data_IF_071387508548
#
_entry.id   IF_071387508548
#
_cell.length_a   1.000
_cell.length_b   1.000
_cell.length_c   1.000
_cell.angle_alpha   90.00
_cell.angle_beta   90.00
_cell.angle_gamma   90.00
#
_symmetry.space_group_name_H-M   'P 1'
#
loop_
_entity.id
_entity.type
_entity.pdbx_description
1 polymer ?
#
# COMPACT_ATOMS: atom_id res chain seq x y z
N UNK A 1 2.26 -13.79 18.30
CA UNK A 1 2.74 -12.61 16.69
C UNK A 1 2.56 -11.60 17.25
N UNK A 2 3.39 -10.38 17.15
CA UNK A 2 3.66 -9.06 17.32
C UNK A 2 2.92 -8.93 15.99
N UNK A 3 2.10 -8.20 16.97
CA UNK A 3 1.05 -6.72 16.02
C UNK A 3 1.72 -5.32 15.49
N UNK A 4 2.10 -5.42 13.93
CA UNK A 4 2.37 -4.06 13.58
C UNK A 4 1.70 -3.20 13.12
N UNK A 5 0.39 -3.26 13.07
CA UNK A 5 -1.36 -2.79 12.91
C UNK A 5 -2.19 -2.41 13.73
N UNK A 6 -2.92 -1.73 14.88
CA UNK A 6 -3.96 -2.08 14.94
C UNK A 6 -4.91 -0.84 14.68
N UNK A 7 -6.19 -0.90 14.24
CA UNK A 7 -6.93 0.08 14.04
C UNK A 7 -8.36 -0.47 14.48
N UNK A 8 -8.75 0.62 15.42
CA UNK A 8 -10.31 -0.04 16.61
C UNK A 8 -11.38 1.36 16.79
N UNK A 9 -12.47 0.62 15.50
CA UNK A 9 -13.64 1.58 15.46
C UNK A 9 -13.42 2.67 14.86
N UNK A 10 -12.57 2.82 13.74
CA UNK A 10 -12.39 3.63 12.82
C UNK A 10 -13.08 4.24 12.26
N UNK A 11 -13.55 5.87 11.85
CA UNK A 11 -14.64 6.33 11.08
C UNK A 11 -13.86 7.90 10.35
N UNK A 12 -14.41 7.31 9.28
CA UNK A 12 -13.96 8.97 8.74
C UNK A 12 -15.35 9.37 7.93
N UNK A 13 -15.59 10.67 7.98
CA UNK A 13 -16.07 11.51 7.13
C UNK A 13 -15.61 12.59 6.32
N UNK A 14 -15.80 12.59 5.24
CA UNK A 14 -15.31 14.11 3.91
C UNK A 14 -16.29 15.01 4.05
N UNK A 15 -17.46 15.00 4.47
CA UNK A 15 -18.85 15.91 5.10
C UNK A 15 -19.44 15.56 5.91
N UNK A 16 -19.27 16.69 7.01
CA UNK A 16 -20.44 16.01 8.17
C UNK A 16 -21.77 15.89 7.85
N UNK A 17 -22.46 15.21 8.30
CA UNK A 17 -23.46 14.38 7.73
C UNK A 17 -23.89 13.77 6.68
N UNK A 18 -22.64 13.40 6.65
CA UNK A 18 -22.90 12.33 4.76
C UNK A 18 -22.35 10.83 5.11
N UNK A 19 -22.65 10.12 3.87
CA UNK A 19 -22.20 8.86 4.33
C UNK A 19 -20.61 8.81 4.31
N UNK A 20 -19.93 7.86 5.53
CA UNK A 20 -19.01 7.70 5.88
C UNK A 20 -18.11 7.16 4.73
N UNK A 21 -17.11 7.68 4.81
CA UNK A 21 -16.00 6.88 3.57
C UNK A 21 -15.51 5.61 4.45
N UNK A 22 -14.69 5.78 5.74
CA UNK A 22 -14.94 4.84 6.77
C UNK A 22 -15.75 4.35 7.71
N UNK A 23 -16.17 3.27 8.08
CA UNK A 23 -17.71 3.03 8.94
C UNK A 23 -17.19 1.99 10.34
N UNK A 24 -16.77 2.45 10.97
CA UNK A 24 -16.25 1.42 11.96
C UNK A 24 -15.16 0.47 11.68
N UNK A 25 -14.41 0.89 10.90
CA UNK A 25 -13.13 -0.11 10.74
C UNK A 25 -12.62 -0.72 11.99
N UNK A 26 -12.62 -1.88 12.49
CA UNK A 26 -11.63 -2.63 13.15
C UNK A 26 -10.74 -3.55 12.61
N UNK A 27 -9.51 -3.69 12.63
CA UNK A 27 -9.12 -4.66 12.43
C UNK A 27 -7.53 -5.06 12.78
N UNK A 28 -6.65 -5.88 12.40
CA UNK A 28 -5.10 -6.53 13.89
C UNK A 28 -4.48 -7.20 12.76
N UNK A 29 -3.22 -6.83 12.17
CA UNK A 29 -2.43 -6.67 11.35
C UNK A 29 -1.02 -7.42 11.84
N UNK A 30 -0.70 -8.99 12.00
CA UNK A 30 0.82 -9.45 12.01
C UNK A 30 2.00 -8.51 11.06
N UNK A 31 3.37 -8.91 12.01
CA UNK A 31 4.25 -8.56 11.55
C UNK A 31 4.62 -9.50 9.98
N UNK A 32 5.48 -9.71 9.39
CA UNK A 32 5.70 -10.18 8.56
C UNK A 32 5.02 -10.84 7.04
N UNK A 33 4.03 -10.07 7.25
CA UNK A 33 2.98 -10.29 5.94
C UNK A 33 3.00 -9.47 4.94
N UNK A 34 2.63 -9.57 3.39
CA UNK A 34 1.76 -9.32 2.50
C UNK A 34 0.28 -9.48 2.28
N UNK A 35 -0.16 -8.17 2.44
CA UNK A 35 -1.93 -8.15 2.63
C UNK A 35 -2.58 -7.35 1.53
N UNK A 36 -3.44 -7.66 0.91
CA UNK A 36 -4.67 -7.58 -0.03
C UNK A 36 -5.57 -6.48 0.83
N UNK A 37 -5.42 -5.43 0.09
CA UNK A 37 -6.32 -4.30 0.77
C UNK A 37 -7.69 -4.04 -0.64
N UNK A 38 -8.30 -5.18 -0.75
CA UNK A 38 -8.78 -5.42 -2.14
C UNK A 38 -10.29 -4.56 -2.23
N UNK A 39 -11.10 -4.10 -2.89
CA UNK A 39 -12.25 -3.62 -3.55
C UNK A 39 -12.10 -2.33 -4.21
N UNK A 40 -13.81 -2.15 -4.79
CA UNK A 40 -14.02 -1.23 -5.72
C UNK A 40 -13.33 0.10 -5.27
N UNK A 41 -13.29 0.54 -6.70
CA UNK A 41 -13.31 2.16 -6.49
C UNK A 41 -14.31 2.86 -5.54
N UNK A 42 -14.00 3.47 -4.86
CA UNK A 42 -14.58 4.32 -3.86
C UNK A 42 -15.03 3.49 -2.28
N UNK A 43 -14.60 2.40 -2.57
CA UNK A 43 -14.28 1.32 -1.28
C UNK A 43 -13.73 1.99 0.04
N UNK A 44 -13.07 2.67 0.03
CA UNK A 44 -12.07 3.26 1.68
C UNK A 44 -10.77 3.28 1.21
N UNK A 45 -10.17 1.74 0.46
CA UNK A 45 -8.81 1.96 0.56
C UNK A 45 -7.97 2.95 0.54
N UNK A 46 -7.76 3.88 -0.15
CA UNK A 46 -6.65 5.17 -0.62
C UNK A 46 -7.71 6.30 1.43
N UNK A 47 -8.38 6.17 1.76
CA UNK A 47 -8.65 6.77 2.44
C UNK A 47 -8.11 5.56 4.37
N UNK A 48 -8.18 4.47 4.41
CA UNK A 48 -7.64 3.75 5.24
C UNK A 48 -6.04 3.72 5.22
N UNK A 49 -5.13 3.39 4.04
CA UNK A 49 -3.91 3.82 3.86
C UNK A 49 -3.40 5.40 4.30
N UNK A 50 -4.28 6.49 3.72
CA UNK A 50 -3.86 7.65 4.48
C UNK A 50 -3.71 7.88 5.86
N UNK A 51 -4.94 7.60 6.15
CA UNK A 51 -5.53 8.15 7.84
C UNK A 51 -4.03 7.08 8.78
N UNK A 52 -3.56 5.69 8.21
CA UNK A 52 -2.46 4.78 8.69
C UNK A 52 -0.86 5.31 8.56
N UNK A 53 -1.10 6.24 7.38
CA UNK A 53 0.25 7.09 6.95
C UNK A 53 0.09 8.37 7.88
N UNK A 54 -0.85 8.78 8.33
CA UNK A 54 -0.87 10.03 9.18
C UNK A 54 -0.72 11.11 8.04
N UNK A 55 -1.34 10.77 7.11
CA UNK A 55 -2.08 11.97 6.31
C UNK A 55 -3.42 12.48 6.33
N UNK A 56 -3.96 11.78 7.05
CA UNK A 56 -5.81 11.73 7.56
C UNK A 56 -5.71 12.17 8.79
N UNK A 57 -6.66 12.56 9.16
CA UNK A 57 -7.06 12.49 10.32
C UNK A 57 -8.59 11.95 10.83
N UNK A 58 -8.41 10.83 11.83
CA UNK A 58 -10.19 10.32 11.65
C UNK A 58 -11.04 10.94 12.49
N UNK A 59 -12.40 10.70 12.17
CA UNK A 59 -13.29 11.65 13.49
C UNK A 59 -13.61 10.69 14.46
N UNK A 60 -13.61 9.30 14.62
CA UNK A 60 -13.79 7.91 15.61
C UNK A 60 -12.33 7.30 15.28
N UNK A 61 -12.37 6.43 16.34
CA UNK A 61 -11.47 5.40 16.61
C UNK A 61 -10.08 5.57 17.01
N UNK A 62 -9.04 5.03 17.06
CA UNK A 62 -7.85 4.99 16.68
C UNK A 62 -7.07 4.14 16.31
N UNK A 63 -5.85 3.90 15.33
CA UNK A 63 -4.82 3.87 14.76
C UNK A 63 -4.08 3.48 15.39
N UNK A 64 -2.99 2.43 15.52
CA UNK A 64 -1.59 2.19 16.21
C UNK A 64 -0.88 1.12 15.56
N UNK A 65 0.44 1.81 15.00
CA UNK A 65 1.55 1.11 14.45
C UNK A 65 2.57 0.57 15.32
N UNK A 66 2.45 -0.94 15.35
CA UNK A 66 3.46 -1.58 16.37
C UNK A 66 2.10 -0.93 17.94
N UNK A 67 3.09 -0.64 19.33
CA UNK A 67 2.30 -0.02 20.29
C UNK A 67 2.49 1.37 20.22
N UNK A 68 2.43 2.32 19.23
CA UNK A 68 2.50 3.69 18.91
C UNK A 68 1.23 4.37 18.17
N UNK A 69 0.43 5.18 18.59
CA UNK A 69 -0.38 5.73 17.98
C UNK A 69 -0.43 6.69 17.10
N UNK A 70 -0.92 7.25 15.85
CA UNK A 70 -0.45 7.54 14.64
C UNK A 70 0.06 8.97 15.28
N UNK A 71 1.30 9.66 14.83
CA UNK A 71 1.83 10.49 15.05
C UNK A 71 3.03 10.75 14.55
N UNK A 72 4.17 11.95 15.05
CA UNK A 72 5.56 12.30 13.89
C UNK A 72 6.25 10.73 14.28
N UNK A 73 6.67 9.92 15.28
CA UNK A 73 6.86 9.13 15.52
C UNK A 73 6.75 7.57 14.22
N UNK A 74 4.85 7.90 14.48
CA UNK A 74 4.57 6.53 13.36
C UNK A 74 5.44 6.68 12.06
N UNK A 75 5.24 7.73 11.34
CA UNK A 75 5.90 8.09 10.65
C UNK A 75 6.96 7.32 9.65
N UNK A 76 7.82 7.37 11.01
CA UNK A 76 9.11 7.03 10.72
C UNK A 76 9.11 5.35 10.70
N UNK A 77 8.18 4.99 10.64
CA UNK A 77 7.93 3.24 10.89
C UNK A 77 7.32 3.05 9.83
N UNK A 78 6.69 4.02 8.75
CA UNK A 78 5.42 3.66 7.41
C UNK A 78 6.32 4.07 6.41
N UNK A 79 6.39 3.40 5.45
CA UNK A 79 6.75 4.04 3.82
C UNK A 79 5.43 3.56 3.24
N UNK A 80 5.20 4.78 2.55
CA UNK A 80 3.61 5.04 1.81
C UNK A 80 3.95 5.35 0.56
N UNK A 81 3.55 4.53 -0.56
CA UNK A 81 3.12 4.83 -1.90
C UNK A 81 2.12 5.25 -2.52
N UNK A 82 1.68 6.46 -2.95
CA UNK A 82 0.40 6.79 -3.26
C UNK A 82 -0.26 6.60 -4.63
N UNK A 83 -1.07 6.67 -5.03
CA UNK A 83 -1.76 6.02 -6.51
C UNK A 83 -1.52 7.61 -7.23
N UNK A 84 -1.26 8.29 -6.68
CA UNK A 84 -0.80 9.68 -7.95
C UNK A 84 0.71 10.34 -7.49
N UNK A 85 1.54 10.36 -7.96
CA UNK A 85 2.74 10.96 -8.28
C UNK A 85 3.05 11.95 -7.65
N UNK A 86 3.65 12.03 -6.10
CA UNK A 86 3.97 13.28 -5.74
C UNK A 86 5.44 14.31 -6.04
N UNK A 87 6.23 13.32 -7.18
CA UNK A 87 7.75 13.50 -6.81
C UNK A 87 7.88 15.02 -8.41
N UNK A 88 8.47 15.91 -8.22
CA UNK A 88 8.44 17.18 -9.11
C UNK A 88 9.18 16.78 -10.48
N UNK A 89 8.11 16.70 -11.51
CA UNK A 89 9.15 16.87 -12.85
C UNK A 89 10.16 17.43 -13.14
N UNK A 90 10.38 18.21 -13.06
CA UNK A 90 11.52 19.58 -13.09
C UNK A 90 13.17 18.57 -12.57
N UNK A 91 12.93 18.06 -11.02
CA UNK A 91 14.18 17.97 -10.45
C UNK A 91 14.53 16.42 -11.39
N UNK A 92 16.09 16.07 -10.81
CA UNK A 92 16.29 14.98 -11.22
C UNK A 92 16.10 13.46 -10.49
N UNK A 93 16.86 12.39 -10.81
CA UNK A 93 16.73 11.69 -9.95
C UNK A 93 17.53 11.86 -8.54
N UNK A 94 18.69 11.96 -8.60
CA UNK A 94 19.92 12.42 -7.87
C UNK A 94 19.30 13.28 -6.38
N UNK A 95 18.26 14.33 -7.15
CA UNK A 95 17.93 15.35 -6.05
C UNK A 95 16.62 14.98 -5.06
N UNK A 96 16.00 13.58 -5.91
CA UNK A 96 15.01 12.62 -4.98
C UNK A 96 15.93 11.70 -4.12
N UNK A 97 16.73 11.39 -4.50
CA UNK A 97 17.23 10.64 -3.65
C UNK A 97 18.23 10.82 -2.63
N UNK A 98 18.68 11.96 -2.82
CA UNK A 98 19.29 13.43 -1.39
C UNK A 98 18.15 13.46 -0.76
N UNK A 99 17.01 13.97 -1.21
CA UNK A 99 15.71 14.43 -0.34
C UNK A 99 15.18 13.26 0.61
N UNK A 100 15.21 12.09 0.12
CA UNK A 100 15.09 10.95 1.24
C UNK A 100 16.09 10.44 1.62
N UNK A 101 17.20 11.03 1.53
CA UNK A 101 18.36 10.52 2.47
C UNK A 101 17.98 11.63 3.49
N UNK A 102 18.26 12.71 3.36
CA UNK A 102 17.98 13.71 4.33
C UNK A 102 16.60 13.88 5.11
N UNK A 103 15.29 13.49 5.11
CA UNK A 103 14.18 13.08 5.06
C UNK A 103 14.03 12.08 6.21
N UNK A 104 14.83 10.54 5.82
CA UNK A 104 14.21 9.71 6.58
C UNK A 104 15.61 8.94 6.49
N UNK A 105 15.53 8.76 8.34
CA UNK A 105 17.34 8.43 8.64
C UNK A 105 17.39 6.50 8.22
N UNK A 106 16.08 5.74 7.88
CA UNK A 106 16.58 4.76 7.36
C UNK A 106 16.40 4.16 5.81
N UNK A 107 16.72 5.51 5.22
CA UNK A 107 16.25 4.79 3.70
C UNK A 107 18.21 4.47 3.43
N UNK A 108 17.83 3.58 2.44
CA UNK A 108 19.05 2.82 2.17
C UNK A 108 19.25 2.89 0.56
N UNK A 109 20.13 4.27 0.33
CA UNK A 109 20.53 5.06 -0.64
C UNK A 109 21.37 4.15 -1.73
N UNK A 110 22.19 3.13 -1.29
CA UNK A 110 23.16 2.46 -1.96
C UNK A 110 21.94 1.10 -2.68
N UNK A 111 21.00 0.92 -2.39
CA UNK A 111 20.00 0.24 -2.76
C UNK A 111 19.28 0.81 -3.36
N UNK A 112 18.76 1.46 -3.30
CA UNK A 112 18.07 2.80 -3.78
C UNK A 112 18.73 2.73 -5.30
N UNK A 113 20.42 3.23 -5.15
CA UNK A 113 20.75 3.19 -6.67
C UNK A 113 21.09 1.97 -7.66
N UNK A 114 21.03 0.81 -6.86
CA UNK A 114 21.09 -0.32 -7.16
C UNK A 114 20.11 -0.76 -7.86
N UNK A 115 19.03 -0.61 -7.42
CA UNK A 115 17.68 -0.96 -8.23
C UNK A 115 17.70 0.09 -9.04
N UNK A 116 17.83 1.61 -9.33
CA UNK A 116 17.63 2.11 -10.70
C UNK A 116 18.76 2.16 -11.32
N UNK A 117 19.43 1.82 -11.17
CA UNK A 117 20.91 1.06 -12.26
C UNK A 117 20.08 -0.25 -12.82
N UNK A 118 19.43 -1.31 -12.11
CA UNK A 118 19.37 -2.63 -12.94
C UNK A 118 17.65 -1.88 -13.79
N UNK A 119 17.42 -0.78 -14.07
CA UNK A 119 16.39 -0.21 -14.32
C UNK A 119 16.78 0.46 -15.60
N UNK A 120 18.04 0.48 -15.87
CA UNK A 120 18.90 1.65 -16.54
C UNK A 120 18.75 3.39 -16.35
N UNK A 121 18.11 3.43 -15.18
CA UNK A 121 17.47 4.80 -14.94
C UNK A 121 18.81 5.80 -14.57
N UNK A 122 19.26 6.50 -15.10
CA UNK A 122 20.81 7.20 -14.49
C UNK A 122 20.32 8.16 -13.45
N UNK A 123 21.01 8.44 -12.20
CA UNK A 123 21.15 9.41 -11.41
C UNK A 123 20.77 11.32 -11.97
N UNK A 124 21.12 10.82 -12.94
CA UNK A 124 21.37 12.64 -13.51
C UNK A 124 19.44 12.86 -14.91
N UNK A 125 19.19 11.41 -14.70
CA UNK A 125 17.75 11.72 -15.37
C UNK A 125 17.12 12.80 -15.04
N UNK A 126 16.52 13.31 -15.49
CA UNK A 126 15.17 14.14 -15.04
C UNK A 126 13.77 13.43 -14.72
N UNK A 127 12.99 13.22 -13.82
CA UNK A 127 12.18 12.68 -13.69
C UNK A 127 10.85 12.95 -14.49
N UNK A 128 10.28 14.12 -15.12
CA UNK A 128 9.86 14.53 -16.03
C UNK A 128 9.90 14.57 -17.15
N UNK A 129 11.26 13.67 -17.60
CA UNK A 129 11.53 12.87 -18.99
C UNK A 129 11.31 11.79 -19.00
N UNK A 130 10.90 11.09 -18.00
CA UNK A 130 10.56 9.83 -18.27
C UNK A 130 9.41 9.25 -18.45
N UNK A 131 8.85 7.95 -19.00
CA UNK A 131 7.77 7.16 -19.48
C UNK A 131 6.89 7.27 -18.13
N UNK A 132 5.41 7.16 -18.09
CA UNK A 132 4.47 6.61 -17.00
C UNK A 132 5.02 5.54 -16.23
N UNK A 133 5.37 4.49 -16.49
CA UNK A 133 5.97 2.99 -16.32
C UNK A 133 7.15 3.31 -15.38
N UNK A 134 8.23 4.14 -16.08
CA UNK A 134 9.27 4.24 -15.16
C UNK A 134 8.77 5.22 -14.24
N UNK A 135 8.28 6.59 -14.29
CA UNK A 135 7.98 7.51 -12.81
C UNK A 135 7.41 6.33 -11.71
N UNK A 136 6.57 5.62 -12.23
CA UNK A 136 5.86 4.42 -10.96
C UNK A 136 7.06 3.51 -10.49
N UNK A 137 7.86 2.95 -11.19
CA UNK A 137 9.42 2.42 -10.83
C UNK A 137 9.77 3.02 -9.87
N UNK A 138 10.31 4.10 -10.21
CA UNK A 138 11.03 5.06 -9.63
C UNK A 138 10.59 5.22 -8.08
N UNK A 139 9.58 5.74 -7.66
CA UNK A 139 8.13 6.06 -7.06
C UNK A 139 8.54 4.91 -6.18
N UNK A 140 8.40 3.58 -6.61
CA UNK A 140 8.63 2.65 -5.93
C UNK A 140 9.76 2.08 -5.20
N UNK A 141 10.86 2.62 -5.89
CA UNK A 141 12.12 2.31 -5.49
C UNK A 141 12.60 3.28 -4.37
N UNK A 142 12.18 4.62 -4.30
CA UNK A 142 12.67 5.16 -3.41
C UNK A 142 11.65 5.31 -1.57
N UNK A 143 10.59 3.97 -2.20
CA UNK A 143 9.43 3.88 -0.87
C UNK A 143 9.85 2.43 -0.26
N UNK A 144 10.76 1.55 -1.30
CA UNK A 144 10.67 0.54 -0.99
C UNK A 144 12.10 0.29 -0.63
N UNK A 145 13.23 1.40 -0.59
CA UNK A 145 14.62 1.48 0.00
C UNK A 145 14.44 2.44 1.13
N UNK A 146 13.45 2.59 1.90
CA UNK A 146 13.15 2.48 3.35
C UNK A 146 13.21 1.12 4.16
N UNK A 147 14.01 0.81 5.07
CA UNK A 147 13.51 0.06 6.34
C UNK A 147 12.32 0.24 7.69
N UNK A 148 11.23 0.39 6.73
CA UNK A 148 9.87 0.83 7.28
C UNK A 148 9.43 -0.85 8.01
N UNK A 149 8.59 -0.87 9.63
CA UNK A 149 7.88 -1.86 10.07
C UNK A 149 6.61 -2.24 8.62
N UNK A 150 6.24 -1.04 8.16
CA UNK A 150 4.54 -1.18 7.31
C UNK A 150 5.07 -0.18 5.99
N UNK A 151 4.95 -1.24 5.20
CA UNK A 151 4.66 -0.40 3.71
C UNK A 151 3.36 -0.51 3.46
N UNK A 152 2.67 0.55 2.45
CA UNK A 152 1.29 0.90 2.41
C UNK A 152 1.36 1.29 0.83
N UNK A 153 1.21 0.61 0.25
CA UNK A 153 1.01 0.72 -1.34
C UNK A 153 -0.12 0.71 -2.20
N UNK A 154 -0.51 1.79 -2.45
CA UNK A 154 -1.76 2.50 -3.10
C UNK A 154 -1.88 2.20 -4.70
N UNK A 155 -2.17 1.50 -5.21
CA UNK A 155 -2.35 0.97 -6.40
C UNK A 155 -1.27 0.70 -7.27
N UNK A 156 -0.13 0.01 -6.60
CA UNK A 156 1.38 0.33 -7.08
C UNK A 156 1.60 -0.10 -8.78
N UNK A 157 0.33 -1.26 -9.00
CA UNK A 157 0.15 -1.92 -10.76
C UNK A 157 -0.87 -1.16 -11.08
N UNK A 158 -1.40 -0.09 -10.69
CA UNK A 158 -2.42 0.44 -11.17
C UNK A 158 -1.79 1.40 -12.72
N UNK A 159 -2.85 1.18 -14.00
CA UNK A 159 -2.51 1.77 -15.14
C UNK A 159 -0.84 1.95 -15.72
N UNK A 160 0.04 0.66 -15.31
CA UNK A 160 1.17 0.10 -16.29
C UNK A 160 0.63 -1.36 -16.98
N UNK A 161 1.74 -1.16 -17.77
CA UNK A 161 1.67 -2.47 -18.45
C UNK A 161 1.98 -3.66 -18.05
N UNK A 162 1.24 -4.95 -18.69
CA UNK A 162 1.48 -6.25 -17.70
C UNK A 162 3.18 -6.07 -17.11
N UNK A 163 4.22 -6.50 -18.25
CA UNK A 163 5.56 -6.62 -17.75
C UNK A 163 6.07 -5.83 -16.61
N UNK A 164 5.72 -4.48 -16.94
CA UNK A 164 5.80 -3.71 -15.60
C UNK A 164 5.36 -3.93 -14.49
N UNK A 165 3.83 -4.53 -14.27
CA UNK A 165 3.45 -5.31 -12.92
C UNK A 165 4.57 -6.51 -12.13
N UNK A 166 4.83 -7.10 -13.52
CA UNK A 166 5.31 -8.28 -13.12
C UNK A 166 6.61 -7.96 -12.33
N UNK A 167 7.10 -6.50 -12.53
CA UNK A 167 8.68 -6.22 -12.01
C UNK A 167 8.26 -5.36 -10.84
N UNK A 168 7.31 -4.88 -10.57
CA UNK A 168 6.93 -3.68 -9.60
C UNK A 168 6.68 -5.11 -8.40
N UNK A 169 5.67 -6.12 -8.51
CA UNK A 169 5.53 -6.77 -7.82
C UNK A 169 6.87 -7.65 -7.27
N UNK A 170 7.61 -8.19 -8.25
CA UNK A 170 9.25 -8.96 -7.72
C UNK A 170 9.73 -8.11 -6.82
N UNK A 171 9.87 -6.52 -7.39
CA UNK A 171 10.79 -5.28 -6.42
C UNK A 171 9.63 -5.40 -5.26
N UNK A 172 8.44 -5.49 -5.18
CA UNK A 172 8.07 -5.33 -3.20
C UNK A 172 8.18 -6.87 -2.87
N UNK A 173 8.31 -8.16 -3.13
CA UNK A 173 8.91 -9.46 -2.87
C UNK A 173 10.08 -9.67 -2.37
N UNK A 174 11.07 -9.00 -3.14
CA UNK A 174 12.46 -9.36 -3.03
C UNK A 174 13.00 -8.20 -2.24
N UNK A 175 12.30 -7.36 -1.84
CA UNK A 175 13.34 -5.69 -1.43
C UNK A 175 12.30 -5.52 -0.23
N UNK A 176 11.28 -5.93 0.48
CA UNK A 176 10.84 -6.23 1.91
C UNK A 176 11.42 -6.49 2.91
N UNK A 177 11.41 -5.76 4.33
CA UNK A 177 12.05 -6.90 5.20
C UNK A 177 10.83 -8.17 5.64
N UNK A 178 11.74 -9.43 5.72
CA UNK A 178 10.50 -10.58 6.02
C UNK A 178 9.58 -9.82 7.91
N UNK A 179 10.27 -9.17 8.41
CA UNK A 179 9.46 -9.16 9.54
C UNK A 179 8.62 -7.57 9.60
N UNK A 180 8.72 -6.93 8.37
CA UNK A 180 8.03 -5.64 7.98
C UNK A 180 6.51 -6.78 7.21
N UNK A 181 5.47 -5.79 7.63
CA UNK A 181 4.38 -5.71 6.74
C UNK A 181 4.22 -4.93 5.36
N UNK A 182 3.65 -5.56 4.98
CA UNK A 182 3.23 -4.92 3.42
C UNK A 182 1.45 -4.90 2.87
N UNK A 183 1.04 -3.55 2.66
CA UNK A 183 -0.15 -4.01 2.58
C UNK A 183 -0.42 -2.98 1.51
N UNK A 184 -0.94 -3.37 0.33
CA UNK A 184 -1.29 -3.35 -1.30
C UNK A 184 -2.66 -3.08 -1.72
N UNK A 185 -3.05 -1.93 -1.57
CA UNK A 185 -4.42 -1.71 -2.13
C UNK A 185 -4.43 -1.78 -3.58
N UNK A 186 -5.51 -2.39 -4.61
CA UNK A 186 -5.56 -2.91 -5.51
C UNK A 186 -7.01 -2.95 -5.97
N UNK A 187 -7.57 -2.94 -7.29
CA UNK A 187 -8.56 -3.73 -7.47
C UNK A 187 -7.97 -4.82 -9.24
N UNK A 188 -7.02 -5.04 -9.37
CA UNK A 188 -6.16 -6.11 -10.19
C UNK A 188 -5.71 -7.06 -9.42
N UNK A 189 -7.49 -7.93 -8.60
CA UNK A 189 -6.35 -8.70 -7.73
C UNK A 189 -6.29 -10.02 -8.37
N UNK A 190 -6.43 -10.49 -9.31
CA UNK A 190 -5.52 -11.88 -10.12
C UNK A 190 -4.31 -10.99 -10.13
N UNK A 191 -3.53 -10.19 -10.95
CA UNK A 191 -1.90 -9.74 -10.36
C UNK A 191 -1.88 -9.35 -9.50
N UNK A 192 -2.23 -9.23 -8.37
CA UNK A 192 -1.57 -9.07 -6.51
C UNK A 192 -1.52 -10.90 -5.72
N UNK A 193 -2.66 -11.43 -6.42
CA UNK A 193 -3.21 -12.75 -5.88
C UNK A 193 -1.84 -13.85 -5.04
N UNK A 194 -1.03 -14.11 -6.47
CA UNK A 194 0.12 -14.76 -6.15
C UNK A 194 0.95 -14.22 -5.12
N UNK A 195 1.08 -13.07 -4.82
CA UNK A 195 2.55 -12.67 -3.94
C UNK A 195 1.60 -12.35 -2.10
N UNK A 196 0.39 -12.55 -2.09
CA UNK A 196 -0.24 -12.06 -0.98
C UNK A 196 -0.67 -13.55 -0.22
N UNK A 197 -0.04 -13.14 1.07
CA UNK A 197 -0.63 -14.01 2.56
C UNK A 197 -1.37 -14.17 3.28
N UNK A 198 -2.34 -13.02 3.09
CA UNK A 198 -3.45 -12.40 3.68
C UNK A 198 -4.51 -11.60 2.83
N UNK A 199 -5.90 -11.35 2.92
CA UNK A 199 -6.78 -10.42 2.38
C UNK A 199 -7.71 -9.61 3.05
N UNK A 200 -8.40 -8.53 2.85
CA UNK A 200 -8.97 -8.01 3.66
C UNK A 200 -9.93 -7.42 2.09
N UNK A 201 -11.34 -7.88 2.09
CA UNK A 201 -12.41 -6.64 1.26
C UNK A 201 -13.11 -6.22 1.91
N UNK A 202 -12.57 -4.61 1.35
CA UNK A 202 -13.58 -3.53 1.80
C UNK A 202 -14.74 -2.84 0.43
N UNK A 203 -15.72 -2.75 1.11
CA UNK A 203 -16.77 -2.09 0.72
C UNK A 203 -17.95 -1.06 1.44
N UNK A 204 -17.73 -0.06 0.62
CA UNK A 204 -18.25 1.33 1.32
C UNK A 204 -18.05 1.46 2.35
N UNK A 205 -16.61 1.46 2.74
CA UNK A 205 -15.96 1.76 4.07
C UNK A 205 -16.42 0.79 5.09
N UNK A 206 -16.62 -0.64 4.80
CA UNK A 206 -16.83 -1.51 5.70
C UNK A 206 -15.87 -2.75 5.23
N UNK A 207 -15.37 -3.56 6.50
CA UNK A 207 -14.58 -5.12 6.02
C UNK A 207 -15.95 -6.03 5.82
N UNK A 208 -16.28 -6.71 4.67
CA UNK A 208 -17.29 -7.38 4.51
C UNK A 208 -16.51 -8.91 4.45
N UNK A 209 -15.01 -9.12 4.15
CA UNK A 209 -14.42 -10.43 3.93
C UNK A 209 -12.98 -10.10 4.74
N UNK A 210 -12.01 -11.57 5.53
CA UNK A 210 -10.71 -11.23 5.97
C UNK A 210 -10.08 -12.24 6.07
N UNK A 211 -9.45 -12.82 6.00
CA UNK A 211 -8.31 -14.12 6.28
C UNK A 211 -7.01 -14.33 5.25
N UNK A 212 -6.57 -15.54 5.85
CA UNK A 212 -5.41 -15.93 4.45
C UNK A 212 -6.00 -15.94 3.25
N UNK A 213 -5.23 -16.05 2.25
CA UNK A 213 -5.80 -16.53 1.25
C UNK A 213 -5.09 -17.66 0.73
N UNK A 214 -4.62 -18.76 1.44
CA UNK A 214 -4.54 -20.06 1.43
C UNK A 214 -5.61 -20.82 2.16
N UNK A 215 -6.07 -20.57 3.05
CA UNK A 215 -7.41 -21.02 3.71
C UNK A 215 -8.56 -21.00 3.11
N UNK A 216 -8.86 -19.69 2.43
CA UNK A 216 -9.91 -19.23 1.73
C UNK A 216 -10.02 -19.92 0.45
N UNK A 217 -8.59 -20.03 0.01
CA UNK A 217 -8.76 -21.19 -1.66
C UNK A 217 -9.40 -22.54 -1.37
N UNK A 218 -8.81 -22.86 0.04
CA UNK A 218 -9.23 -24.14 0.46
C UNK A 218 -10.44 -24.49 1.03
N UNK A 219 -10.87 -23.67 1.21
CA UNK A 219 -12.53 -23.88 1.81
C UNK A 219 -13.14 -23.51 0.95
N UNK A 220 -12.76 -22.80 -0.07
CA UNK A 220 -13.77 -22.16 -1.32
C UNK A 220 -13.51 -22.91 -2.31
N UNK A 221 -12.10 -23.20 -2.68
CA UNK A 221 -11.95 -24.29 -3.69
C UNK A 221 -11.73 -23.01 -5.27
N UNK A 222 -11.53 -22.03 -4.65
CA UNK A 222 -11.66 -20.70 -5.61
C UNK A 222 -10.79 -19.74 -5.79
N UNK A 223 -10.27 -19.12 -6.91
CA UNK A 223 -9.31 -18.18 -6.60
C UNK A 223 -9.63 -16.66 -5.75
N UNK A 224 -8.82 -15.85 -5.21
CA UNK A 224 -9.34 -14.78 -4.58
C UNK A 224 -9.89 -13.94 -5.55
N UNK A 225 -9.79 -14.04 -6.60
CA UNK A 225 -10.53 -12.74 -7.76
C UNK A 225 -11.89 -13.65 -7.97
N UNK A 226 -12.25 -14.94 -7.83
CA UNK A 226 -13.84 -15.47 -8.20
C UNK A 226 -14.34 -15.49 -6.95
N UNK A 227 -13.23 -15.82 -5.49
CA UNK A 227 -13.79 -15.32 -4.53
C UNK A 227 -14.55 -13.57 -3.90
N UNK A 228 -13.80 -12.63 -4.74
CA UNK A 228 -14.05 -11.52 -4.78
C UNK A 228 -15.07 -10.71 -5.60
N UNK A 229 -15.39 -11.38 -6.69
CA UNK A 229 -16.40 -11.50 -7.48
C UNK A 229 -17.67 -12.31 -6.97
N UNK A 230 -17.89 -13.24 -6.49
CA UNK A 230 -19.04 -14.06 -5.74
C UNK A 230 -19.37 -13.06 -4.41
N UNK A 231 -18.47 -12.55 -3.41
CA UNK A 231 -19.39 -11.45 -2.48
C UNK A 231 -19.39 -10.70 -2.88
N UNK A 232 -19.03 -9.83 -3.80
CA UNK A 232 -19.81 -8.11 -4.17
C UNK A 232 -20.23 -8.20 -5.46
N UNK A 233 -20.87 -9.39 -5.77
CA UNK A 233 -22.32 -9.42 -6.42
C UNK A 233 -23.57 -9.99 -5.39
N UNK A 234 -22.78 -10.18 -4.54
CA UNK A 234 -23.96 -10.51 -3.60
C UNK A 234 -24.66 -9.59 -2.51
N UNK A 235 -23.43 -8.30 -2.72
CA UNK A 235 -23.80 -6.79 -2.15
C UNK A 235 -24.49 -6.25 -2.80
N UNK A 236 -25.57 -4.91 -2.22
CA UNK A 236 -26.10 -4.02 -3.03
C UNK A 236 -25.26 -3.27 -4.35
N UNK A 237 -25.63 -2.86 -5.27
CA UNK A 237 -24.85 -2.01 -6.46
C UNK A 237 -25.32 -0.60 -5.81
N UNK A 238 -24.60 0.27 -5.80
CA UNK A 238 -24.96 1.79 -5.36
C UNK A 238 -25.56 2.45 -6.27
#
# INVERSE_FOLDING_TARGET
MDKVLTVSGLMKFYNKGGIPALNNISLSLPAGRIIGLLGPNGSGNTTLLKLIAGLLTSDRGSIRIGNVPVGDYSKSLVSYLPDRTYLRNNQKIRDQLDFFQDFYRDFDRPRAEEMLKNLGIHPSTRFGSLSKGNKEKVQLVLVMSRRAKLYLLDEPIGGVDPAARDYILQTIVSNYDPEATVIISTHLIADVEPVLDDFIFLHQGKIVQSGSVDEAREESGKSLDELFREVFRCLPSC
#
